data_IF_296515519017
#
_entry.id   IF_296515519017
#
_cell.length_a   1.000
_cell.length_b   1.000
_cell.length_c   1.000
_cell.angle_alpha   90.00
_cell.angle_beta   90.00
_cell.angle_gamma   90.00
#
_symmetry.space_group_name_H-M   'P 1'
#
loop_
_entity.id
_entity.type
_entity.pdbx_description
1 polymer ?
#
# COMPACT_ATOMS: atom_id res chain seq x y z
N UNK A 1 11.57 -28.07 11.50
CA UNK A 1 11.11 -27.42 10.80
C UNK A 1 9.78 -26.96 10.38
N UNK A 2 9.07 -26.28 10.46
CA UNK A 2 7.59 -26.43 10.00
C UNK A 2 7.71 -26.63 8.65
N UNK A 3 7.01 -27.79 7.93
CA UNK A 3 6.82 -27.03 6.42
C UNK A 3 5.36 -26.30 6.15
N UNK A 4 6.13 -25.49 5.73
CA UNK A 4 4.66 -23.91 4.95
C UNK A 4 3.73 -25.57 3.85
N UNK A 5 2.98 -24.75 4.21
CA UNK A 5 1.23 -25.20 3.81
C UNK A 5 1.73 -25.16 1.98
N UNK A 6 0.98 -25.91 1.21
CA UNK A 6 1.07 -25.61 -0.14
C UNK A 6 0.26 -24.56 -0.36
N UNK A 7 -0.46 -24.17 0.19
CA UNK A 7 -0.73 -22.52 -0.03
C UNK A 7 -0.07 -21.43 0.68
N UNK A 8 0.69 -20.94 1.43
CA UNK A 8 1.68 -20.40 1.49
C UNK A 8 2.79 -20.20 0.70
N UNK A 9 3.15 -21.67 0.10
CA UNK A 9 3.83 -21.46 -0.91
C UNK A 9 3.87 -20.69 -2.26
N UNK A 10 2.54 -21.07 -2.67
CA UNK A 10 1.39 -20.58 -4.11
C UNK A 10 1.57 -18.72 -3.62
N UNK A 11 1.25 -18.41 -2.36
CA UNK A 11 1.49 -17.28 -2.21
C UNK A 11 2.73 -16.48 -2.48
N UNK A 12 3.34 -17.32 -2.20
CA UNK A 12 4.93 -16.45 -2.69
C UNK A 12 5.56 -16.69 -3.85
N UNK A 13 5.11 -17.27 -4.91
CA UNK A 13 5.20 -17.47 -5.97
C UNK A 13 4.16 -16.60 -6.78
N UNK A 14 3.21 -16.00 -6.49
CA UNK A 14 2.01 -15.54 -7.30
C UNK A 14 2.53 -13.92 -7.28
N UNK A 15 3.08 -13.54 -8.91
CA UNK A 15 3.04 -12.13 -8.92
C UNK A 15 1.80 -11.38 -8.72
N UNK A 16 2.21 -10.31 -8.56
CA UNK A 16 0.70 -9.23 -8.47
C UNK A 16 0.11 -9.41 -10.09
N UNK A 17 -1.30 -9.08 -9.89
CA UNK A 17 -2.05 -9.23 -10.83
C UNK A 17 -3.57 -8.48 -10.71
N UNK A 18 -4.06 -8.06 -12.26
CA UNK A 18 -4.74 -7.01 -12.66
C UNK A 18 -4.39 -5.94 -11.94
N UNK A 19 -5.06 -5.21 -11.74
CA UNK A 19 -4.48 -3.26 -11.56
C UNK A 19 -3.48 -3.32 -10.17
N UNK A 20 -3.31 -4.58 -9.25
CA UNK A 20 -2.05 -4.19 -8.94
C UNK A 20 -0.45 -4.23 -9.51
N UNK A 21 -0.82 -5.22 -10.73
CA UNK A 21 0.38 -5.61 -11.67
C UNK A 21 0.63 -4.20 -12.11
N UNK A 22 -0.24 -3.46 -13.08
CA UNK A 22 -0.34 -1.86 -13.38
C UNK A 22 0.46 -1.07 -12.56
N UNK A 23 -0.07 -0.77 -11.05
CA UNK A 23 0.61 0.01 -10.16
C UNK A 23 1.96 -0.86 -9.91
N UNK A 24 1.82 -1.77 -10.36
CA UNK A 24 3.26 -2.27 -10.19
C UNK A 24 4.64 -1.90 -11.10
N UNK A 25 4.05 -1.94 -12.30
CA UNK A 25 4.51 -1.46 -13.34
C UNK A 25 5.06 0.04 -13.67
N UNK A 26 4.71 0.65 -13.24
CA UNK A 26 4.55 2.33 -13.16
C UNK A 26 5.67 2.55 -11.80
N UNK A 27 6.04 1.80 -10.70
CA UNK A 27 6.45 2.61 -9.71
C UNK A 27 7.73 2.11 -10.36
N UNK A 28 8.02 0.35 -10.75
CA UNK A 28 9.23 0.29 -11.34
C UNK A 28 9.57 0.87 -12.44
N UNK A 29 8.82 1.43 -13.22
CA UNK A 29 9.21 2.62 -14.18
C UNK A 29 9.83 4.12 -13.89
N UNK A 30 8.92 4.54 -13.03
CA UNK A 30 9.40 5.62 -12.23
C UNK A 30 10.88 5.98 -11.57
N UNK A 31 11.03 4.60 -10.76
CA UNK A 31 11.90 5.23 -9.90
C UNK A 31 13.12 3.81 -10.03
N UNK A 32 13.11 3.40 -11.55
CA UNK A 32 14.14 1.95 -11.98
C UNK A 32 14.49 1.48 -10.89
N UNK A 33 13.76 0.57 -10.22
CA UNK A 33 13.14 -0.20 -9.50
C UNK A 33 12.37 -1.80 -9.37
N UNK A 34 12.80 -2.87 -8.93
CA UNK A 34 12.70 -4.09 -8.97
C UNK A 34 11.52 -4.16 -8.18
N UNK A 35 10.15 -4.31 -8.30
CA UNK A 35 9.36 -4.58 -7.41
C UNK A 35 9.10 -6.07 -7.01
N UNK A 36 9.13 -6.34 -5.47
CA UNK A 36 8.93 -7.94 -5.52
C UNK A 36 7.63 -8.33 -4.47
N UNK A 37 6.55 -8.69 -4.66
CA UNK A 37 5.49 -8.89 -3.96
C UNK A 37 6.42 -9.81 -2.58
N UNK A 38 5.48 -9.33 -1.23
CA UNK A 38 6.18 -10.16 -0.32
C UNK A 38 4.53 -11.05 0.33
N UNK A 39 4.99 -11.84 1.38
CA UNK A 39 3.96 -12.81 1.64
C UNK A 39 2.61 -11.66 2.15
N UNK A 40 1.51 -12.33 2.41
CA UNK A 40 0.15 -12.04 3.22
C UNK A 40 0.47 -11.44 4.79
N UNK A 41 1.32 -12.45 4.89
CA UNK A 41 1.71 -11.71 6.62
C UNK A 41 2.30 -10.97 6.97
N UNK A 42 3.08 -10.40 5.94
CA UNK A 42 3.73 -9.11 6.15
C UNK A 42 2.83 -8.22 6.06
N UNK A 43 3.35 -6.55 6.68
CA UNK A 43 2.27 -5.73 7.39
C UNK A 43 2.13 -4.88 5.51
N UNK A 44 2.92 -5.00 4.83
CA UNK A 44 3.43 -4.57 3.35
C UNK A 44 3.17 -5.36 2.29
N UNK A 45 2.74 -4.83 1.09
CA UNK A 45 2.39 -5.52 -0.14
C UNK A 45 3.70 -6.03 -0.89
N UNK A 46 4.44 -5.46 -0.99
CA UNK A 46 6.10 -5.30 -1.58
C UNK A 46 7.14 -4.45 -1.08
N UNK A 47 8.66 -5.17 -1.07
CA UNK A 47 9.93 -4.65 -1.44
C UNK A 47 10.01 -4.68 -2.46
N UNK A 48 10.58 -3.29 -2.35
CA UNK A 48 11.52 -3.07 -4.18
C UNK A 48 13.55 -2.77 -3.46
N UNK A 49 13.62 -3.00 -5.17
CA UNK A 49 15.00 -3.38 -5.09
C UNK A 49 15.77 -2.55 -6.14
N UNK A 50 16.77 -1.84 -6.31
CA UNK A 50 17.80 -1.40 -7.24
C UNK A 50 18.14 -2.41 -8.12
N UNK A 51 18.77 -1.69 -9.26
CA UNK A 51 19.56 -2.74 -10.12
C UNK A 51 21.26 -3.60 -9.32
N UNK A 52 21.42 -3.13 -8.71
CA UNK A 52 22.65 -3.62 -7.65
C UNK A 52 22.11 -4.78 -6.34
N UNK A 53 20.74 -4.72 -7.05
CA UNK A 53 19.77 -5.83 -5.60
C UNK A 53 19.75 -5.26 -4.52
N UNK A 54 20.00 -3.85 -4.17
CA UNK A 54 20.01 -3.16 -2.79
C UNK A 54 18.56 -2.76 -2.48
N UNK A 55 18.14 -3.46 -1.46
CA UNK A 55 16.88 -3.27 -0.54
C UNK A 55 16.55 -1.60 -0.43
N UNK A 56 15.61 -0.60 -1.46
CA UNK A 56 15.41 0.78 -1.56
C UNK A 56 14.22 0.89 -0.71
N UNK A 57 13.17 0.37 -0.77
CA UNK A 57 11.62 0.85 -0.13
C UNK A 57 10.81 -0.72 -0.01
N UNK A 58 9.97 -0.34 0.97
CA UNK A 58 8.84 -1.09 1.57
C UNK A 58 7.31 -0.08 0.75
N UNK A 59 6.30 -0.66 0.47
CA UNK A 59 4.91 -0.58 -0.03
C UNK A 59 3.99 -1.18 0.03
N UNK A 60 2.93 -0.47 -0.01
CA UNK A 60 1.40 -1.53 0.43
C UNK A 60 0.72 -0.68 -1.13
N UNK A 61 0.14 -1.48 -1.73
CA UNK A 61 -1.13 -1.27 -2.89
C UNK A 61 -2.50 -0.82 -2.71
N UNK A 62 -2.88 0.22 -2.42
CA UNK A 62 -4.61 0.10 -2.74
C UNK A 62 -5.24 0.55 -3.97
N UNK A 63 -6.40 -0.06 -4.70
CA UNK A 63 -7.00 0.51 -5.77
C UNK A 63 -8.34 0.51 -5.53
N UNK A 64 -9.03 2.04 -5.55
CA UNK A 64 -10.20 2.47 -5.31
C UNK A 64 -10.84 3.03 -6.59
N UNK A 65 -11.89 2.29 -6.87
CA UNK A 65 -12.87 2.29 -7.61
C UNK A 65 -13.57 3.42 -8.43
N UNK A 66 -13.04 4.76 -7.66
CA UNK A 66 -13.41 6.37 -8.05
C UNK A 66 -12.10 6.94 -8.02
N UNK A 67 -12.94 8.67 -8.49
CA UNK A 67 -11.73 9.70 -8.96
C UNK A 67 -11.41 9.71 -7.74
N UNK A 68 -10.32 10.48 -7.61
CA UNK A 68 -9.32 11.12 -6.63
C UNK A 68 -10.17 12.19 -5.98
N UNK A 69 -11.02 12.89 -6.64
CA UNK A 69 -11.22 14.15 -6.26
C UNK A 69 -12.75 13.75 -5.06
N UNK A 70 -13.05 12.50 -5.07
CA UNK A 70 -13.70 12.29 -4.73
C UNK A 70 -14.34 12.52 -3.22
N UNK A 71 -13.19 12.47 -2.02
CA UNK A 71 -13.04 12.16 -1.00
C UNK A 71 -11.73 13.53 -0.95
N UNK A 72 -11.62 13.87 0.46
CA UNK A 72 -9.87 14.96 0.76
C UNK A 72 -9.23 13.63 0.97
N UNK A 73 -9.18 12.94 2.11
CA UNK A 73 -8.78 11.74 2.31
C UNK A 73 -8.82 10.61 2.12
N UNK A 74 -8.06 9.83 1.32
CA UNK A 74 -7.81 8.14 1.36
C UNK A 74 -7.79 7.49 2.81
N UNK A 75 -8.75 6.76 2.77
CA UNK A 75 -8.77 5.88 4.08
C UNK A 75 -8.15 4.55 4.03
N UNK A 76 -7.14 4.07 5.15
CA UNK A 76 -6.98 2.89 4.76
C UNK A 76 -7.35 1.90 6.27
N UNK A 77 -7.23 1.10 6.82
CA UNK A 77 -7.76 0.38 8.24
C UNK A 77 -6.64 0.69 9.42
N UNK A 78 -6.67 0.71 10.02
CA UNK A 78 -6.12 1.34 10.75
C UNK A 78 -4.83 0.44 11.36
N UNK A 79 -5.15 -1.04 11.14
CA UNK A 79 -4.04 -2.07 11.37
C UNK A 79 -2.79 -1.92 10.06
N UNK A 80 -3.27 -1.76 8.88
CA UNK A 80 -2.62 -1.42 7.61
C UNK A 80 -1.54 -0.09 7.79
N UNK A 81 -1.86 1.17 8.40
CA UNK A 81 -1.47 2.40 8.94
C UNK A 81 -0.62 1.75 9.73
N UNK A 82 -0.76 1.39 11.13
CA UNK A 82 0.17 0.77 12.33
C UNK A 82 0.91 -0.08 11.86
N UNK A 83 0.89 -0.93 10.55
CA UNK A 83 1.50 -2.04 9.71
C UNK A 83 2.75 -1.02 8.88
N UNK A 84 2.33 0.28 8.33
CA UNK A 84 3.41 1.24 7.52
C UNK A 84 4.15 1.62 8.50
N UNK A 85 3.89 2.28 10.05
CA UNK A 85 4.73 2.37 10.96
C UNK A 85 5.61 1.27 11.29
N UNK A 86 5.17 0.35 11.48
CA UNK A 86 6.30 -0.88 11.70
C UNK A 86 7.07 -1.44 11.07
N UNK A 87 7.08 -1.55 9.65
CA UNK A 87 7.80 -1.72 8.80
C UNK A 87 8.41 -0.64 8.96
N UNK A 88 8.50 0.52 8.94
CA UNK A 88 9.35 2.03 9.05
C UNK A 88 10.59 1.61 9.88
N UNK A 89 10.01 1.57 11.17
CA UNK A 89 10.68 1.97 12.29
C UNK A 89 11.45 0.42 12.51
N UNK A 90 11.20 -0.55 11.94
CA UNK A 90 12.26 -1.63 12.45
C UNK A 90 13.42 -1.43 11.30
N UNK A 91 13.28 -1.64 10.08
CA UNK A 91 13.75 -1.33 8.83
C UNK A 91 14.73 -0.16 8.73
N UNK A 92 14.21 0.91 8.88
CA UNK A 92 14.67 2.25 8.79
C UNK A 92 15.11 2.33 7.19
N UNK A 93 13.96 1.93 6.01
CA UNK A 93 13.61 2.78 4.92
C UNK A 93 12.79 3.42 4.61
N UNK A 94 12.43 3.88 3.86
CA UNK A 94 11.22 4.35 3.30
C UNK A 94 10.27 3.31 2.71
N UNK A 95 8.72 3.61 3.52
CA UNK A 95 7.76 3.14 3.32
C UNK A 95 7.00 3.94 2.26
N UNK A 96 6.28 3.27 1.64
CA UNK A 96 5.11 4.26 0.86
C UNK A 96 4.31 3.40 0.85
N UNK A 97 2.64 4.27 0.89
CA UNK A 97 1.70 3.70 0.32
C UNK A 97 0.99 4.32 -0.97
N UNK A 98 0.78 3.32 -2.02
CA UNK A 98 0.21 3.79 -3.47
C UNK A 98 -1.28 3.88 -3.60
N UNK A 99 -1.67 4.78 -4.10
CA UNK A 99 -3.52 4.79 -3.97
C UNK A 99 -3.63 5.12 -5.56
N UNK A 100 -4.17 4.00 -6.20
CA UNK A 100 -4.55 4.20 -7.79
C UNK A 100 -6.15 3.96 -7.65
N UNK A 101 -6.15 5.64 -7.75
CA UNK A 101 -7.84 5.91 -8.29
C UNK A 101 -8.24 5.41 -10.06
N UNK A 102 -8.88 5.94 -10.31
CA UNK A 102 -9.81 5.20 -11.41
C UNK A 102 -8.50 6.45 -12.94
N UNK A 103 -8.84 7.48 -12.27
CA UNK A 103 -7.75 9.27 -12.89
C UNK A 103 -6.71 8.79 -12.49
N UNK A 104 -5.97 8.85 -11.03
CA UNK A 104 -4.41 9.15 -10.79
C UNK A 104 -3.89 7.99 -10.17
N UNK A 105 -2.61 8.00 -10.13
CA UNK A 105 -1.93 7.35 -9.04
C UNK A 105 -1.54 8.51 -8.32
N UNK A 106 -1.44 7.78 -6.84
CA UNK A 106 -0.97 9.21 -6.13
C UNK A 106 0.12 7.93 -4.77
N UNK A 107 1.02 8.72 -3.98
CA UNK A 107 2.42 8.03 -3.57
C UNK A 107 2.50 9.01 -2.31
N UNK A 108 2.37 8.37 -0.81
CA UNK A 108 2.25 8.93 0.12
C UNK A 108 3.95 8.22 0.84
N UNK A 109 4.92 9.26 1.17
CA UNK A 109 5.46 8.49 1.87
C UNK A 109 5.38 8.27 3.62
N UNK A 110 5.26 7.43 4.43
CA UNK A 110 4.80 7.44 5.59
C UNK A 110 6.16 8.66 6.45
N UNK A 111 5.40 9.15 6.98
CA UNK A 111 5.87 10.64 7.81
C UNK A 111 5.18 10.24 9.13
N UNK A 112 5.71 9.94 10.25
CA UNK A 112 5.37 9.77 11.28
C UNK A 112 4.96 11.52 11.93
N UNK A 113 5.32 12.33 11.08
CA UNK A 113 4.62 13.53 11.60
C UNK A 113 3.64 14.54 11.26
N UNK A 114 3.06 13.62 10.21
CA UNK A 114 1.76 14.04 9.32
C UNK A 114 0.80 13.73 10.58
N UNK A 115 -0.07 14.63 10.15
CA UNK A 115 -1.60 14.58 10.95
C UNK A 115 -2.70 13.68 10.30
N UNK A 116 -2.61 12.33 10.57
CA UNK A 116 -3.51 11.69 10.37
C UNK A 116 -4.29 11.22 11.00
N UNK A 117 -5.81 11.20 10.96
CA UNK A 117 -6.75 11.05 12.13
C UNK A 117 -6.79 9.54 11.69
N UNK A 118 -7.50 8.91 13.09
CA UNK A 118 -8.01 7.60 13.34
C UNK A 118 -9.58 7.86 13.83
N UNK A 119 -10.44 6.82 13.13
CA UNK A 119 -11.91 7.20 13.43
C UNK A 119 -12.43 5.85 12.62
N UNK A 120 -14.07 5.34 12.93
CA UNK A 120 -14.71 4.29 12.50
C UNK A 120 -14.94 4.89 11.15
N UNK A 121 -14.84 4.05 10.26
CA UNK A 121 -15.26 4.11 9.05
C UNK A 121 -15.10 3.20 8.17
N UNK A 122 -15.52 3.02 7.22
CA UNK A 122 -15.32 1.58 6.38
C UNK A 122 -16.97 1.88 5.07
N UNK A 123 -17.10 -0.09 4.94
CA UNK A 123 -18.38 0.06 3.77
C UNK A 123 -19.66 -0.19 4.99
N UNK A 124 -20.53 0.37 4.54
CA UNK A 124 -21.52 0.29 5.04
C UNK A 124 -22.42 0.34 3.99
N UNK A 125 -23.04 0.08 2.81
CA UNK A 125 -24.01 -0.05 1.80
C UNK A 125 -24.26 -1.84 1.93
N UNK A 126 -23.46 -2.67 2.76
CA UNK A 126 -23.49 -3.89 3.02
C UNK A 126 -24.15 -4.55 3.99
N UNK A 127 -24.33 -3.68 5.15
CA UNK A 127 -25.20 -3.64 6.48
C UNK A 127 -24.39 -4.97 7.28
N UNK A 128 -22.94 -4.60 7.46
CA UNK A 128 -21.99 -5.74 7.99
C UNK A 128 -21.46 -4.84 9.05
N UNK A 129 -21.23 -5.35 10.03
CA UNK A 129 -20.33 -4.74 11.07
C UNK A 129 -19.72 -4.51 10.96
N UNK A 130 -18.95 -6.25 10.55
CA UNK A 130 -17.34 -6.45 9.86
C UNK A 130 -16.64 -5.18 9.09
N UNK A 131 -17.72 -4.58 7.85
CA UNK A 131 -17.45 -3.75 7.43
C UNK A 131 -16.81 -2.33 8.19
N UNK A 132 -17.42 -1.86 9.12
CA UNK A 132 -16.72 -0.52 9.75
C UNK A 132 -15.63 -1.15 10.71
N UNK A 133 -14.82 -0.02 10.92
CA UNK A 133 -13.85 -0.41 11.64
C UNK A 133 -12.78 0.80 11.69
N UNK A 134 -11.54 0.79 12.83
CA UNK A 134 -10.49 1.45 12.62
C UNK A 134 -10.53 1.95 11.53
N UNK A 135 -9.97 3.45 11.18
CA UNK A 135 -9.51 3.62 9.89
C UNK A 135 -8.67 5.11 9.54
N UNK A 136 -7.59 4.79 9.38
CA UNK A 136 -6.51 5.86 8.91
C UNK A 136 -6.63 6.28 7.93
N UNK A 137 -7.48 7.85 7.92
CA UNK A 137 -7.72 9.24 7.32
C UNK A 137 -6.21 9.75 6.32
N UNK A 138 -5.28 9.81 6.02
CA UNK A 138 -4.82 10.49 5.41
C UNK A 138 -4.84 11.50 3.72
N UNK A 139 -4.99 12.54 4.62
CA UNK A 139 -4.95 14.03 3.98
C UNK A 139 -4.60 13.45 2.58
N UNK A 140 -5.21 13.80 1.36
CA UNK A 140 -4.74 13.93 -0.03
C UNK A 140 -3.41 14.65 -0.37
N UNK A 141 -3.41 15.90 0.48
CA UNK A 141 -2.52 16.91 0.10
C UNK A 141 -1.18 16.39 0.62
N UNK A 142 -0.98 15.29 1.31
CA UNK A 142 0.90 14.66 1.31
C UNK A 142 0.98 14.03 0.41
N UNK A 143 0.27 13.63 -0.48
CA UNK A 143 0.40 12.60 -1.17
C UNK A 143 0.95 13.37 -2.57
N UNK A 144 1.91 12.75 -3.34
CA UNK A 144 2.07 13.07 -4.90
C UNK A 144 1.55 12.28 -6.13
N UNK A 145 1.38 12.89 -6.85
CA UNK A 145 0.69 12.17 -8.13
C UNK A 145 2.02 11.69 -8.79
N UNK A 146 1.95 10.78 -9.25
CA UNK A 146 3.32 9.89 -9.98
C UNK A 146 3.43 9.48 -11.32
N UNK A 147 1.72 9.39 -11.76
CA UNK A 147 1.50 8.99 -13.21
C UNK A 147 1.38 10.52 -14.04
N UNK A 148 2.07 11.47 -14.15
CA UNK A 148 2.08 12.48 -15.15
C UNK A 148 3.32 12.07 -15.54
N UNK A 149 2.98 12.46 -17.00
CA UNK A 149 4.31 12.28 -18.08
C UNK A 149 4.55 14.14 -17.80
#
# INVERSE_FOLDING_TARGET
MIALSNKYKEDLEKPFLGPEKLVCEKIEKHYNLTVKKLKWNYHVDFAAFDKDKELRCFGEIKCRYFESTKYDAPMVSAYKYLGLKEISDTFNKPVFLYVQFTDALYEWRFNNSDDISIKWGGRTDRNRSQDVEPMAYIPLRYFKRIDIQ
#
